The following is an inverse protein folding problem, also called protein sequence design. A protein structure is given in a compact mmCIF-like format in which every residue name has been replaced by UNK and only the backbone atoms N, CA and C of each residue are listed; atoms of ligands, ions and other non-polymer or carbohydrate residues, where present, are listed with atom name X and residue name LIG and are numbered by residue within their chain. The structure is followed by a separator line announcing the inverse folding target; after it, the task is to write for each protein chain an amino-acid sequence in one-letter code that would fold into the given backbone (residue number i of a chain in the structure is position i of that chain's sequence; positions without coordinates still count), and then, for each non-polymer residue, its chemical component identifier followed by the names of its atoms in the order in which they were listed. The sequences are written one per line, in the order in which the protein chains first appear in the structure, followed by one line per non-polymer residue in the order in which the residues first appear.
data_IF_946799718738
#
_entry.id   IF_946799718738
#
_cell.length_a   1.000
_cell.length_b   1.000
_cell.length_c   1.000
_cell.angle_alpha   90.00
_cell.angle_beta   90.00
_cell.angle_gamma   90.00
#
_symmetry.space_group_name_H-M   'P 1'
#
loop_
_entity.id
_entity.type
_entity.pdbx_description
1 polymer ?
#
# COMPACT_ATOMS: atom_id res chain seq x y z
N UNK A 1 -9.96 20.35 32.50
CA UNK A 1 -9.55 21.87 32.01
C UNK A 1 -8.42 21.87 31.36
N UNK A 2 -7.24 21.59 31.69
CA UNK A 2 -5.52 21.35 31.08
C UNK A 2 -6.05 20.23 29.54
N UNK A 3 -6.86 19.38 29.64
CA UNK A 3 -6.94 18.80 28.71
C UNK A 3 -7.80 18.81 27.14
N UNK A 4 -9.02 20.29 27.39
CA UNK A 4 -9.84 20.91 26.40
C UNK A 4 -8.64 21.66 26.11
N UNK A 5 -7.46 22.22 26.55
CA UNK A 5 -6.77 23.47 26.15
C UNK A 5 -5.54 22.82 25.24
N UNK A 6 -5.57 21.80 25.59
CA UNK A 6 -4.40 20.67 24.19
C UNK A 6 -5.13 20.25 23.23
N UNK A 7 -6.17 20.37 23.57
CA UNK A 7 -7.05 19.66 22.69
C UNK A 7 -7.19 20.58 21.21
N UNK A 8 -7.58 22.23 22.05
CA UNK A 8 -7.48 23.43 21.25
C UNK A 8 -6.40 23.51 20.68
N UNK A 9 -5.34 23.50 20.97
CA UNK A 9 -4.08 23.83 20.73
C UNK A 9 -3.45 22.99 19.69
N UNK A 10 -4.28 21.95 19.58
CA UNK A 10 -3.78 21.31 19.02
C UNK A 10 -4.25 21.00 17.40
N UNK A 11 -5.55 21.08 17.56
CA UNK A 11 -6.91 21.71 16.24
C UNK A 11 -6.52 23.16 16.07
N UNK A 12 -5.70 23.84 16.30
CA UNK A 12 -4.70 25.33 15.79
C UNK A 12 -4.66 25.46 14.52
N UNK A 13 -3.90 24.04 14.34
CA UNK A 13 -3.23 24.56 13.25
C UNK A 13 -3.49 23.77 12.05
N UNK A 14 -5.43 23.37 12.33
CA UNK A 14 -6.17 22.89 11.33
C UNK A 14 -7.16 23.77 10.78
N UNK A 15 -7.01 25.16 11.40
CA UNK A 15 -8.05 25.99 11.34
C UNK A 15 -7.33 27.17 10.97
N UNK A 16 -5.66 27.55 10.59
CA UNK A 16 -5.31 28.63 10.05
C UNK A 16 -4.05 28.21 8.78
N UNK A 17 -4.82 28.81 8.16
CA UNK A 17 -3.68 28.55 6.50
C UNK A 17 -4.06 27.40 5.50
N UNK A 18 -5.45 27.74 5.36
CA UNK A 18 -5.24 27.44 3.89
C UNK A 18 -5.08 28.00 2.98
N UNK A 19 -3.60 27.42 2.61
CA UNK A 19 -3.19 28.49 1.20
C UNK A 19 -3.82 28.54 0.16
N UNK A 20 -3.96 29.27 -0.52
CA UNK A 20 -4.53 29.99 -1.47
C UNK A 20 -2.81 29.83 -2.54
N UNK A 21 -2.75 28.43 -2.97
CA UNK A 21 -1.44 28.48 -3.57
C UNK A 21 -1.86 28.65 -4.78
N UNK A 22 -1.57 29.96 -5.55
CA UNK A 22 -1.92 30.30 -6.97
C UNK A 22 -1.35 29.06 -7.86
N UNK A 23 -2.30 29.09 -8.68
CA UNK A 23 -2.55 27.56 -9.78
C UNK A 23 -1.45 27.38 -10.78
N UNK A 24 -0.04 28.09 -10.04
CA UNK A 24 1.06 27.22 -10.85
C UNK A 24 1.87 26.30 -10.13
N UNK A 25 0.90 24.63 -10.94
CA UNK A 25 1.51 23.75 -10.75
C UNK A 25 3.27 23.54 -10.89
N UNK A 26 3.36 23.43 -9.53
CA UNK A 26 5.37 23.57 -9.18
C UNK A 26 5.42 22.62 -9.83
N UNK A 27 6.51 22.51 -10.87
CA UNK A 27 7.29 21.17 -11.13
C UNK A 27 8.20 20.61 -10.12
N UNK A 28 8.28 19.52 -10.04
CA UNK A 28 8.52 18.15 -8.93
C UNK A 28 10.70 18.49 -9.16
N UNK A 29 10.89 18.91 -9.00
CA UNK A 29 12.58 19.42 -8.75
C UNK A 29 12.92 18.04 -8.06
N UNK A 30 12.85 17.17 -8.24
CA UNK A 30 13.68 15.89 -8.01
C UNK A 30 13.56 15.25 -6.40
N UNK A 31 14.56 14.61 -6.24
CA UNK A 31 14.46 14.38 -4.84
C UNK A 31 15.31 16.08 -4.78
N UNK A 32 14.54 16.54 -3.43
CA UNK A 32 15.49 18.00 -2.69
C UNK A 32 15.70 17.45 -1.82
N UNK A 33 16.84 17.99 -1.14
CA UNK A 33 17.19 17.65 0.52
C UNK A 33 15.72 17.61 1.46
N UNK A 34 15.01 19.04 1.01
CA UNK A 34 13.63 18.85 2.06
C UNK A 34 12.85 17.83 1.81
N UNK A 35 12.68 17.20 0.79
CA UNK A 35 11.78 15.90 0.52
C UNK A 35 12.39 14.88 1.41
N UNK A 36 13.60 14.57 1.12
CA UNK A 36 14.45 13.39 1.85
C UNK A 36 14.32 13.51 3.25
N UNK A 37 14.51 14.93 3.91
CA UNK A 37 14.47 15.01 5.99
C UNK A 37 12.78 15.06 6.23
N UNK A 38 12.02 15.93 5.48
CA UNK A 38 10.37 15.42 5.63
C UNK A 38 10.18 13.75 5.69
N UNK A 39 10.73 13.04 4.77
CA UNK A 39 10.68 11.55 4.25
C UNK A 39 11.33 10.85 5.98
N UNK A 40 12.46 11.26 6.22
CA UNK A 40 13.41 10.39 6.95
C UNK A 40 12.26 10.83 8.45
N UNK A 41 11.88 12.32 8.95
CA UNK A 41 11.13 12.85 9.71
C UNK A 41 10.04 12.13 9.82
N UNK A 42 9.12 11.72 9.16
CA UNK A 42 8.01 10.72 8.99
C UNK A 42 7.89 9.50 10.08
N UNK A 43 9.20 9.35 8.95
CA UNK A 43 9.61 7.35 9.61
C UNK A 43 9.82 7.26 10.86
N UNK A 44 10.97 8.70 11.29
CA UNK A 44 11.23 8.51 13.39
C UNK A 44 10.55 8.68 13.49
N UNK A 45 9.05 9.98 13.45
CA UNK A 45 7.71 10.03 13.97
C UNK A 45 7.06 8.81 14.35
N UNK A 46 6.80 7.95 13.13
CA UNK A 46 5.78 6.60 13.12
C UNK A 46 6.61 5.24 14.04
N UNK A 47 7.89 5.87 14.30
CA UNK A 47 8.45 4.96 14.68
C UNK A 47 8.75 5.35 16.34
N UNK A 48 8.46 6.76 17.02
CA UNK A 48 8.39 6.82 18.19
C UNK A 48 7.11 6.72 18.49
N UNK A 49 6.02 7.07 17.63
CA UNK A 49 4.61 6.76 18.06
C UNK A 49 4.47 4.98 18.65
N UNK A 50 5.27 4.07 17.66
CA UNK A 50 5.23 2.52 17.72
C UNK A 50 5.56 2.49 19.35
N UNK A 51 6.87 3.08 19.30
CA UNK A 51 7.46 2.86 21.06
C UNK A 51 6.63 3.36 22.00
N UNK A 52 5.92 4.20 21.54
CA UNK A 52 5.31 5.17 23.11
C UNK A 52 3.90 4.03 23.18
N UNK A 53 3.72 3.35 21.95
CA UNK A 53 2.47 2.68 22.07
C UNK A 53 2.98 1.63 22.52
N UNK A 54 4.05 0.79 22.60
CA UNK A 54 4.33 -0.59 22.97
C UNK A 54 4.22 -0.61 23.98
N UNK A 55 3.85 -2.00 24.44
CA UNK A 55 3.55 -2.66 25.56
C UNK A 55 4.67 -2.64 26.73
N UNK A 56 5.88 -3.31 25.85
CA UNK A 56 6.98 -3.82 26.49
C UNK A 56 8.15 -2.98 25.92
N UNK A 57 8.63 -1.55 26.19
CA UNK A 57 9.63 -0.97 25.11
C UNK A 57 11.27 -1.94 25.39
N UNK A 58 11.32 -2.57 26.23
CA UNK A 58 12.69 -3.22 26.26
C UNK A 58 12.70 -4.59 25.47
N UNK A 59 11.73 -4.97 25.46
CA UNK A 59 11.68 -6.30 24.52
C UNK A 59 11.69 -6.11 22.59
N UNK A 60 11.83 -5.23 22.31
CA UNK A 60 11.96 -4.48 21.11
C UNK A 60 13.11 -5.08 20.34
N UNK A 61 13.04 -5.91 19.67
CA UNK A 61 14.09 -6.46 18.35
C UNK A 61 14.54 -5.78 17.54
N UNK A 62 15.12 -4.47 17.99
CA UNK A 62 15.80 -3.38 17.51
C UNK A 62 16.25 -3.58 16.25
N UNK A 63 17.17 -4.95 15.86
CA UNK A 63 17.66 -5.73 14.75
C UNK A 63 16.76 -6.01 13.34
N UNK A 64 15.39 -6.54 14.09
CA UNK A 64 14.71 -7.03 13.05
C UNK A 64 14.03 -5.63 12.52
N UNK A 65 13.37 -4.59 13.35
CA UNK A 65 12.76 -3.22 13.02
C UNK A 65 14.06 -2.93 12.30
N UNK A 66 15.24 -2.29 11.97
CA UNK A 66 15.91 -1.96 11.62
C UNK A 66 16.25 -2.60 10.30
N UNK A 67 16.18 -4.23 9.88
CA UNK A 67 16.34 -4.80 8.84
C UNK A 67 14.84 -4.63 7.72
N UNK A 68 13.78 -4.70 8.64
CA UNK A 68 12.52 -4.43 8.03
C UNK A 68 12.81 -3.02 7.23
N UNK A 69 12.81 -2.14 7.82
CA UNK A 69 12.99 -0.91 7.45
C UNK A 69 13.87 -1.02 6.31
N UNK A 70 15.21 -1.48 6.67
CA UNK A 70 16.30 -1.82 5.25
C UNK A 70 15.63 -2.46 4.00
N UNK A 71 14.84 -3.46 4.23
CA UNK A 71 13.85 -3.83 3.17
C UNK A 71 12.96 -3.55 2.24
N UNK A 72 12.33 -2.48 3.10
CA UNK A 72 11.06 -1.27 2.61
C UNK A 72 11.84 -0.50 1.91
N UNK A 73 12.66 0.57 2.16
CA UNK A 73 13.83 1.51 1.59
C UNK A 73 14.49 0.47 0.09
N UNK A 74 14.73 -0.29 0.56
CA UNK A 74 15.68 -1.16 -0.93
C UNK A 74 14.55 -1.49 -2.05
N UNK A 75 13.66 -2.08 -1.90
CA UNK A 75 12.21 -2.16 -2.25
C UNK A 75 11.57 -1.19 -3.00
N UNK A 76 11.23 0.10 -2.16
CA UNK A 76 11.00 1.14 -2.72
C UNK A 76 12.12 1.93 -3.60
N UNK A 77 13.20 1.72 -3.67
CA UNK A 77 14.00 2.54 -4.40
C UNK A 77 14.34 1.57 -5.63
N UNK A 78 14.54 0.22 -5.50
CA UNK A 78 14.33 -0.75 -6.34
C UNK A 78 12.99 -0.51 -7.59
N UNK A 79 12.10 -0.23 -6.87
CA UNK A 79 10.71 -0.25 -7.80
C UNK A 79 10.75 1.57 -8.80
N UNK A 80 11.51 2.25 -7.69
CA UNK A 80 11.17 3.82 -8.21
C UNK A 80 12.37 4.17 -9.03
N UNK A 81 13.56 3.53 -9.19
CA UNK A 81 14.66 4.12 -9.66
C UNK A 81 15.39 2.92 -10.33
N UNK A 82 15.13 1.70 -9.88
CA UNK A 82 15.89 0.63 -11.05
C UNK A 82 15.08 0.54 -12.04
N UNK A 83 15.03 0.57 -13.43
CA UNK A 83 14.61 0.03 -14.59
C UNK A 83 14.15 -1.12 -14.76
N UNK A 84 15.16 -2.00 -14.52
CA UNK A 84 14.50 -3.53 -14.49
C UNK A 84 14.02 -4.08 -13.90
N UNK A 85 13.59 -3.53 -12.52
CA UNK A 85 12.93 -3.51 -11.41
C UNK A 85 11.30 -3.22 -11.88
N UNK A 86 11.47 -2.10 -12.24
CA UNK A 86 10.22 -1.20 -12.66
C UNK A 86 9.17 -2.27 -13.35
N UNK A 87 10.32 -2.79 -14.86
CA UNK A 87 9.96 -3.47 -15.53
C UNK A 87 8.98 -4.91 -15.44
N UNK A 88 9.42 -5.27 -14.11
CA UNK A 88 9.14 -6.52 -13.74
C UNK A 88 7.25 -6.20 -13.18
N UNK A 89 7.95 -5.38 -12.55
CA UNK A 89 6.07 -4.93 -11.72
C UNK A 89 5.49 -4.30 -12.45
N UNK A 90 5.49 -3.71 -13.53
CA UNK A 90 4.93 -3.40 -14.60
C UNK A 90 3.73 -4.30 -15.12
N UNK A 91 4.73 -5.49 -16.05
CA UNK A 91 4.75 -6.25 -16.65
C UNK A 91 3.92 -7.30 -15.37
N UNK A 92 3.81 -7.29 -13.81
CA UNK A 92 2.97 -7.99 -13.14
C UNK A 92 1.55 -6.99 -13.24
N UNK A 93 1.37 -6.02 -13.46
CA UNK A 93 0.65 -4.60 -13.27
C UNK A 93 -0.16 -5.12 -14.87
N UNK A 94 0.04 -5.41 -16.21
CA UNK A 94 -0.48 -5.57 -17.20
C UNK A 94 -1.04 -6.73 -17.08
N UNK A 95 -0.73 -7.81 -16.04
CA UNK A 95 -0.92 -9.29 -16.04
C UNK A 95 -2.75 -9.10 -15.15
N UNK A 96 -2.45 -8.10 -14.33
CA UNK A 96 -3.52 -7.54 -13.47
C UNK A 96 -4.61 -7.02 -14.15
N UNK A 97 -4.23 -5.76 -15.33
CA UNK A 97 -4.85 -5.04 -16.07
C UNK A 97 -6.03 -6.26 -16.86
N UNK A 98 -5.51 -7.47 -17.48
CA UNK A 98 -5.93 -8.76 -18.73
C UNK A 98 -6.75 -8.80 -17.34
N UNK A 99 -6.53 -9.32 -16.58
CA UNK A 99 -7.75 -10.10 -15.31
C UNK A 99 -8.93 -8.71 -15.26
N UNK A 100 -8.59 -7.65 -14.59
CA UNK A 100 -9.65 -6.45 -15.27
C UNK A 100 -10.59 -6.53 -16.13
N UNK A 101 -9.59 -6.63 -17.41
CA UNK A 101 -10.91 -6.61 -19.04
C UNK A 101 -11.45 -7.85 -19.05
N UNK A 102 -10.98 -9.30 -18.70
CA UNK A 102 -11.85 -10.23 -18.74
C UNK A 102 -13.31 -10.05 -17.66
N UNK A 103 -13.12 -9.60 -16.69
CA UNK A 103 -13.80 -9.05 -15.40
C UNK A 103 -15.41 -7.95 -15.86
N UNK A 104 -14.76 -7.42 -16.81
CA UNK A 104 -15.56 -6.51 -17.11
C UNK A 104 -16.02 -6.88 -18.48
N UNK A 105 -15.65 -7.41 -19.31
CA UNK A 105 -16.63 -8.59 -20.41
C UNK A 105 -17.48 -9.45 -20.16
N UNK A 106 -17.11 -10.25 -19.03
CA UNK A 106 -18.01 -11.13 -18.06
C UNK A 106 -19.28 -10.23 -17.38
N UNK A 107 -19.10 -9.19 -16.92
CA UNK A 107 -19.95 -8.56 -15.96
C UNK A 107 -20.88 -7.46 -17.47
N UNK A 108 -19.97 -6.80 -18.18
CA UNK A 108 -20.52 -6.63 -19.70
C UNK A 108 -21.80 -7.76 -20.23
N UNK A 109 -21.41 -8.80 -19.87
CA UNK A 109 -22.45 -9.91 -20.63
C UNK A 109 -23.41 -9.89 -19.62
N UNK A 110 -23.44 -10.25 -17.74
CA UNK A 110 -24.39 -10.29 -17.37
C UNK A 110 -25.10 -9.23 -16.98
N UNK A 111 -25.17 -7.65 -16.95
CA UNK A 111 -25.79 -6.70 -16.83
C UNK A 111 -25.68 -5.64 -17.89
N UNK A 112 -25.08 -5.82 -18.75
CA UNK A 112 -25.12 -5.24 -20.24
C UNK A 112 -25.04 -3.20 -19.70
N UNK A 113 -26.19 -3.09 -19.48
CA UNK A 113 -26.45 -1.48 -20.10
C UNK A 113 -26.47 -0.57 -18.35
N UNK A 114 -26.38 -1.84 -17.55
CA UNK A 114 -26.31 -0.96 -15.78
C UNK A 114 -24.32 -0.78 -15.82
N UNK A 115 -23.94 -1.63 -16.54
CA UNK A 115 -22.45 -1.49 -16.42
C UNK A 115 -22.08 0.17 -17.54
N UNK A 116 -22.97 0.78 -18.36
CA UNK A 116 -23.01 2.15 -19.18
C UNK A 116 -22.71 2.90 -18.07
N UNK A 117 -21.68 3.76 -17.97
CA UNK A 117 -21.35 4.96 -17.44
C UNK A 117 -21.98 6.48 -18.03
N UNK A 118 -22.59 6.23 -18.81
CA UNK A 118 -22.66 7.06 -20.36
C UNK A 118 -24.77 7.15 -20.07
N UNK A 119 -24.91 6.02 -19.70
CA UNK A 119 -26.27 5.99 -19.58
C UNK A 119 -26.77 6.13 -18.21
N UNK A 120 -26.54 5.50 -17.30
CA UNK A 120 -27.46 5.31 -15.96
C UNK A 120 -26.36 6.02 -14.76
N UNK A 121 -25.14 6.26 -15.11
CA UNK A 121 -23.54 6.77 -14.07
C UNK A 121 -23.19 5.67 -13.70
N UNK A 122 -22.07 5.96 -12.69
CA UNK A 122 -21.09 4.81 -12.89
C UNK A 122 -21.64 4.47 -11.38
N UNK A 123 -22.61 3.33 -10.92
CA UNK A 123 -22.88 2.36 -10.09
C UNK A 123 -21.97 1.69 -9.58
N UNK A 124 -21.56 2.10 -8.35
CA UNK A 124 -20.50 1.63 -7.50
C UNK A 124 -20.96 0.11 -7.76
N UNK A 125 -22.09 -0.64 -7.29
CA UNK A 125 -22.21 -1.82 -7.05
C UNK A 125 -21.99 -3.03 -8.55
N UNK A 126 -22.52 -2.58 -9.72
CA UNK A 126 -22.10 -3.06 -10.93
C UNK A 126 -20.49 -2.97 -11.21
N UNK A 127 -20.03 -1.71 -10.77
CA UNK A 127 -18.64 -1.71 -11.25
C UNK A 127 -17.44 -2.39 -10.59
N UNK A 128 -17.41 -2.30 -9.13
CA UNK A 128 -16.84 -2.79 -8.46
C UNK A 128 -16.81 -4.05 -7.97
N UNK A 129 -18.15 -4.64 -7.68
CA UNK A 129 -18.64 -5.87 -7.02
C UNK A 129 -18.02 -7.33 -7.79
N UNK A 130 -18.73 -7.38 -9.07
CA UNK A 130 -18.17 -8.29 -10.22
C UNK A 130 -16.60 -8.25 -10.07
N UNK A 131 -15.82 -7.35 -10.09
CA UNK A 131 -14.11 -7.86 -9.83
C UNK A 131 -13.71 -8.10 -8.49
N UNK A 132 -14.32 -7.88 -7.50
CA UNK A 132 -14.08 -8.97 -6.70
C UNK A 132 -14.91 -9.99 -5.85
N UNK A 133 -16.13 -10.42 -7.00
CA UNK A 133 -16.62 -12.11 -7.07
C UNK A 133 -15.20 -12.59 -8.11
N UNK A 134 -14.78 -12.00 -8.95
CA UNK A 134 -14.01 -12.97 -10.16
C UNK A 134 -12.58 -13.04 -9.34
N UNK A 135 -12.39 -11.84 -9.01
CA UNK A 135 -10.83 -12.38 -8.18
C UNK A 135 -11.03 -13.07 -7.03
N UNK A 136 -12.05 -13.36 -6.22
CA UNK A 136 -12.14 -13.91 -5.12
C UNK A 136 -12.01 -16.14 -5.63
N UNK A 137 -13.10 -15.68 -6.80
CA UNK A 137 -13.31 -16.97 -7.42
C UNK A 137 -11.64 -17.60 -7.98
N UNK A 138 -11.00 -16.48 -8.66
CA UNK A 138 -9.85 -17.14 -9.48
C UNK A 138 -8.46 -17.34 -8.16
N UNK A 139 -9.09 -16.32 -6.97
CA UNK A 139 -8.08 -16.79 -6.21
C UNK A 139 -8.28 -18.43 -4.97
N UNK A 140 -9.36 -18.27 -5.17
CA UNK A 140 -9.98 -20.02 -5.02
C UNK A 140 -9.24 -21.06 -5.54
N UNK A 141 -9.70 -20.56 -7.27
CA UNK A 141 -8.89 -21.97 -7.73
C UNK A 141 -7.36 -21.54 -7.40
N UNK A 142 -6.22 -21.08 -7.56
CA UNK A 142 -5.14 -21.09 -7.71
C UNK A 142 -4.53 -21.06 -6.26
N UNK A 143 -5.36 -20.78 -4.96
CA UNK A 143 -5.47 -21.96 -3.67
C UNK A 143 -5.56 -23.63 -3.63
N UNK A 144 -6.89 -23.84 -4.41
CA UNK A 144 -6.98 -24.93 -4.69
C UNK A 144 -5.56 -25.94 -5.44
N UNK A 145 -5.20 -25.25 -6.50
CA UNK A 145 -3.81 -25.75 -7.24
C UNK A 145 -2.57 -25.27 -6.43
N UNK A 146 -2.88 -24.66 -5.45
CA UNK A 146 -1.38 -25.09 -4.55
C UNK A 146 0.05 -23.66 -5.21
N UNK A 147 -0.61 -22.99 -6.41
CA UNK A 147 -0.22 -21.92 -6.56
C UNK A 147 -0.01 -20.78 -5.91
N UNK A 148 -0.88 -19.89 -4.66
CA UNK A 148 -0.64 -19.36 -3.94
C UNK A 148 0.31 -19.90 -2.69
N UNK A 149 0.11 -21.19 -2.60
CA UNK A 149 1.01 -21.48 -1.50
C UNK A 149 2.40 -21.73 -2.01
N UNK A 150 2.92 -22.00 -3.26
CA UNK A 150 4.06 -21.40 -3.46
C UNK A 150 4.86 -20.26 -3.53
N UNK A 151 4.13 -19.00 -4.05
CA UNK A 151 4.42 -17.67 -3.58
C UNK A 151 4.72 -18.12 -2.30
N UNK A 152 3.53 -18.23 -1.40
CA UNK A 152 3.94 -17.45 0.17
C UNK A 152 4.84 -18.21 0.73
N UNK A 153 5.25 -19.05 0.37
CA UNK A 153 6.11 -20.27 0.78
C UNK A 153 7.54 -19.55 0.71
N UNK A 154 7.94 -19.07 -0.27
CA UNK A 154 8.83 -18.52 -1.31
C UNK A 154 9.17 -17.32 -0.73
N UNK A 155 8.23 -16.62 -0.05
CA UNK A 155 7.87 -15.04 0.33
C UNK A 155 7.86 -15.31 2.04
N UNK A 156 7.67 -15.87 2.33
CA UNK A 156 8.00 -16.36 4.14
C UNK A 156 9.36 -16.49 4.20
N UNK A 157 9.72 -17.71 3.84
CA UNK A 157 11.27 -18.33 3.44
C UNK A 157 12.09 -16.96 3.65
N UNK A 158 12.22 -15.66 2.48
CA UNK A 158 12.88 -14.47 2.36
C UNK A 158 12.80 -13.82 3.73
N UNK A 159 11.62 -13.67 4.01
CA UNK A 159 11.30 -12.31 5.14
C UNK A 159 11.38 -13.74 6.20
N UNK A 160 11.38 -14.85 6.99
CA UNK A 160 11.80 -15.41 8.10
C UNK A 160 13.40 -15.36 8.24
N UNK A 161 14.14 -15.56 6.81
CA UNK A 161 15.25 -15.12 7.15
C UNK A 161 15.87 -14.49 7.21
N UNK A 162 15.54 -13.38 6.90
CA UNK A 162 15.76 -12.27 6.45
C UNK A 162 15.71 -11.15 7.79
N UNK A 163 14.47 -11.52 8.72
CA UNK A 163 13.84 -11.01 9.85
C UNK A 163 14.18 -11.67 10.88
N UNK A 164 14.84 -12.99 10.94
CA UNK A 164 14.89 -13.82 12.03
C UNK A 164 13.35 -14.17 13.03
N UNK A 165 12.19 -14.24 12.52
CA UNK A 165 10.95 -13.93 12.53
C UNK A 165 10.13 -15.83 12.30
N UNK A 166 9.28 -15.91 13.17
CA UNK A 166 8.57 -17.35 12.88
C UNK A 166 8.33 -17.87 11.89
N UNK A 167 8.50 -18.74 10.75
CA UNK A 167 7.76 -18.90 9.45
C UNK A 167 5.91 -18.48 9.87
N UNK A 168 5.47 -18.81 10.48
CA UNK A 168 4.14 -19.07 10.62
C UNK A 168 3.75 -17.26 10.82
N UNK A 169 4.99 -16.42 11.84
CA UNK A 169 4.41 -15.11 11.62
C UNK A 169 5.22 -14.25 9.95
N UNK A 170 5.66 -14.85 9.13
CA UNK A 170 5.78 -14.84 7.63
C UNK A 170 4.80 -15.48 6.84
N UNK A 171 4.12 -16.20 6.95
CA UNK A 171 3.11 -16.84 6.18
C UNK A 171 1.63 -16.65 6.40
N UNK A 172 1.21 -15.81 7.72
CA UNK A 172 0.24 -15.00 7.98
C UNK A 172 0.52 -13.63 7.62
#
# INVERSE_FOLDING_TARGET
MKLIYVFTLLLSPMLGIAQSQGNTIIPSEGMSLESVLRGVLGMCVLLMIAILFSHNRKAIAWKTVGIGLAIQLLLAFGVLRVAWVRELFELAGRFFLLILDFTRAGSNFLFGNLMDINGIGYIFVFQILPTIIFFSALTSILFYYGIIQLFTRGLAWVLSKSLKISGAESLS
#
